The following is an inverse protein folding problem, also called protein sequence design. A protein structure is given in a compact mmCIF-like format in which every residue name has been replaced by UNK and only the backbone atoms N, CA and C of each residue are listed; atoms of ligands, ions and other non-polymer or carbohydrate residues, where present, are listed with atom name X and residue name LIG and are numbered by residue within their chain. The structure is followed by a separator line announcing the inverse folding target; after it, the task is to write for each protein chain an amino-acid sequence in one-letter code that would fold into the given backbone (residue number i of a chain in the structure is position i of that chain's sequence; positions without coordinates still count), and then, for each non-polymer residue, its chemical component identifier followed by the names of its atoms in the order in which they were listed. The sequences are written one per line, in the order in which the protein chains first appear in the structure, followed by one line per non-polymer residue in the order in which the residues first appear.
data_IF_957548195134
#
_entry.id   IF_957548195134
#
_cell.length_a   1.000
_cell.length_b   1.000
_cell.length_c   1.000
_cell.angle_alpha   90.00
_cell.angle_beta   90.00
_cell.angle_gamma   90.00
#
_symmetry.space_group_name_H-M   'P 1'
#
loop_
_entity.id
_entity.type
_entity.pdbx_description
1 polymer ?
#
# COMPACT_ATOMS: atom_id res chain seq x y z
N UNK A 1 6.03 -8.77 18.26
CA UNK A 1 5.94 -7.16 17.65
C UNK A 1 7.32 -6.71 18.16
N UNK A 2 8.25 -6.83 19.32
CA UNK A 2 9.15 -5.91 19.31
C UNK A 2 9.90 -5.96 18.64
N UNK A 3 10.77 -6.89 17.61
CA UNK A 3 11.54 -6.80 16.91
C UNK A 3 10.78 -5.76 15.68
N UNK A 4 9.72 -5.80 15.09
CA UNK A 4 9.01 -5.45 14.31
C UNK A 4 9.27 -3.48 14.91
N UNK A 5 8.99 -3.46 16.07
CA UNK A 5 8.95 -2.05 16.44
C UNK A 5 10.60 -1.50 16.33
N UNK A 6 11.61 -2.02 16.74
CA UNK A 6 13.02 -1.25 17.04
C UNK A 6 13.11 -1.30 14.89
N UNK A 7 12.60 -2.37 14.28
CA UNK A 7 13.07 -2.21 13.26
C UNK A 7 12.52 -0.81 12.88
N UNK A 8 11.32 -0.60 13.03
CA UNK A 8 10.14 0.59 12.51
C UNK A 8 11.16 1.72 12.98
N UNK A 9 11.66 2.06 14.02
CA UNK A 9 12.31 3.23 14.88
C UNK A 9 13.35 3.32 14.37
N UNK A 10 14.50 2.58 13.95
CA UNK A 10 15.65 2.51 12.99
C UNK A 10 15.42 2.78 11.94
N UNK A 11 14.37 2.43 11.17
CA UNK A 11 13.69 3.24 9.73
C UNK A 11 14.09 4.68 9.33
N UNK A 12 12.94 4.97 10.43
CA UNK A 12 12.47 6.37 10.81
C UNK A 12 13.66 7.15 11.34
N UNK A 13 14.57 6.47 11.95
CA UNK A 13 16.00 7.94 12.75
C UNK A 13 16.68 7.69 11.55
N UNK A 14 16.82 6.45 10.78
CA UNK A 14 18.19 6.48 9.19
C UNK A 14 17.57 7.22 8.50
N UNK A 15 15.83 7.14 8.22
CA UNK A 15 15.67 8.48 7.08
C UNK A 15 16.15 9.71 7.10
N UNK A 16 15.54 10.11 8.71
CA UNK A 16 15.59 11.66 9.13
C UNK A 16 15.28 12.48 8.18
N UNK A 17 14.33 12.53 7.96
CA UNK A 17 13.08 13.34 6.86
C UNK A 17 13.67 13.56 5.65
N UNK A 18 14.85 12.66 5.01
CA UNK A 18 14.76 12.94 3.39
C UNK A 18 14.25 12.41 2.78
N UNK A 19 13.12 11.23 3.00
CA UNK A 19 12.19 10.53 2.24
C UNK A 19 10.89 9.87 2.97
N UNK A 20 9.85 9.94 2.75
CA UNK A 20 8.46 9.29 3.25
C UNK A 20 8.85 7.88 3.58
N UNK A 21 8.12 8.08 5.12
CA UNK A 21 8.69 6.35 5.50
C UNK A 21 6.70 5.84 5.81
N UNK A 22 6.39 4.93 5.46
CA UNK A 22 5.29 4.37 5.63
C UNK A 22 5.55 2.78 6.47
N UNK A 23 4.99 2.94 7.54
CA UNK A 23 5.35 1.53 8.49
C UNK A 23 4.30 0.39 7.95
N UNK A 24 4.61 -0.81 7.45
CA UNK A 24 3.41 -1.82 7.42
C UNK A 24 3.50 -2.62 9.00
N UNK A 25 2.01 -2.27 9.67
CA UNK A 25 1.63 -2.67 10.86
C UNK A 25 0.70 -3.84 10.65
N UNK A 26 0.23 -4.57 9.95
CA UNK A 26 -0.85 -5.71 9.62
C UNK A 26 0.05 -7.00 10.65
N UNK A 27 -0.72 -7.70 11.18
CA UNK A 27 -0.73 -8.62 11.98
C UNK A 27 -2.12 -9.81 12.20
N UNK A 28 -1.34 -10.72 12.33
CA UNK A 28 -2.71 -11.68 12.21
C UNK A 28 -3.64 -11.36 13.71
N UNK A 29 -3.12 -10.98 14.87
CA UNK A 29 -4.21 -10.67 15.45
C UNK A 29 -4.15 -9.25 15.64
N UNK A 30 -5.32 -8.56 15.33
CA UNK A 30 -6.25 -7.00 15.41
C UNK A 30 -5.01 -6.32 16.22
N UNK A 31 -5.00 -7.06 17.84
CA UNK A 31 -4.46 -6.28 18.98
C UNK A 31 -2.97 -6.01 18.71
N UNK A 32 -2.37 -6.83 17.68
CA UNK A 32 -0.93 -6.68 17.18
C UNK A 32 -0.38 -5.47 16.45
N UNK A 33 -1.66 -5.21 15.30
CA UNK A 33 -1.94 -4.40 14.23
C UNK A 33 -1.91 -3.20 14.24
N UNK A 34 -2.92 -2.88 15.97
CA UNK A 34 -3.16 -1.61 16.84
C UNK A 34 -2.15 -1.45 17.40
N UNK A 35 -1.28 -2.15 18.22
CA UNK A 35 -0.04 -1.86 19.01
C UNK A 35 1.12 -1.21 17.72
N UNK A 36 1.17 -1.66 16.99
CA UNK A 36 2.34 -1.45 15.67
C UNK A 36 2.05 -0.34 15.33
N UNK A 37 0.61 0.36 14.79
CA UNK A 37 0.18 1.62 14.31
C UNK A 37 0.40 2.42 15.51
N UNK A 38 -0.16 2.64 16.58
CA UNK A 38 0.25 2.99 17.43
C UNK A 38 1.77 3.68 17.80
N UNK A 39 2.53 2.67 17.70
CA UNK A 39 4.20 3.01 17.62
C UNK A 39 4.62 3.33 16.32
N UNK A 40 4.31 3.14 14.92
CA UNK A 40 4.23 3.94 13.98
C UNK A 40 4.13 5.29 14.25
N UNK A 41 3.00 5.41 15.10
CA UNK A 41 3.17 6.85 14.64
C UNK A 41 3.37 7.79 15.91
N UNK A 42 3.98 7.02 17.14
CA UNK A 42 4.63 7.84 18.12
C UNK A 42 6.06 7.84 18.08
N UNK A 43 6.53 7.11 16.91
CA UNK A 43 8.16 7.42 16.79
C UNK A 43 8.12 8.26 15.08
N UNK A 44 6.58 8.48 14.82
CA UNK A 44 7.27 9.85 13.55
C UNK A 44 7.43 9.28 12.57
N UNK A 45 6.77 8.05 12.25
CA UNK A 45 6.39 7.89 10.56
C UNK A 45 5.51 8.25 9.68
N UNK A 46 5.42 8.68 8.61
CA UNK A 46 4.37 9.52 8.06
C UNK A 46 3.54 8.88 7.33
N UNK A 47 3.36 7.67 8.01
CA UNK A 47 1.87 6.63 7.90
C UNK A 47 2.20 5.16 7.95
N UNK A 48 0.73 4.73 8.10
CA UNK A 48 0.81 3.36 7.65
C UNK A 48 -0.03 2.49 7.00
N UNK A 49 0.31 1.03 6.34
CA UNK A 49 -0.25 0.54 5.62
C UNK A 49 -0.33 -0.61 6.07
N UNK A 50 -1.80 -1.48 6.41
CA UNK A 50 -2.12 -2.67 6.60
C UNK A 50 -2.68 -3.97 5.87
N UNK A 51 -2.07 -4.78 5.52
CA UNK A 51 -2.38 -5.85 5.03
C UNK A 51 -3.70 -6.38 5.80
N UNK A 52 -4.78 -7.35 4.87
CA UNK A 52 -5.88 -7.82 5.49
C UNK A 52 -5.75 -8.97 6.37
N UNK A 53 -6.56 -9.22 7.35
CA UNK A 53 -6.23 -10.27 8.22
C UNK A 53 -6.23 -11.12 7.08
N UNK A 54 -4.90 -12.50 7.86
CA UNK A 54 -4.08 -13.54 7.14
C UNK A 54 -4.49 -14.98 7.64
N UNK A 55 -3.94 -15.89 7.27
CA UNK A 55 -4.58 -17.44 7.22
C UNK A 55 -6.00 -18.18 7.40
N UNK A 56 -6.68 -17.07 8.09
CA UNK A 56 -8.19 -17.37 8.61
C UNK A 56 -9.21 -17.14 7.30
N UNK A 57 -9.76 -17.65 6.64
CA UNK A 57 -10.86 -16.29 6.06
C UNK A 57 -12.27 -15.72 6.82
N UNK A 58 -12.02 -14.61 6.35
CA UNK A 58 -12.66 -13.27 7.24
C UNK A 58 -13.92 -13.10 6.17
N UNK A 59 -15.35 -12.79 6.43
CA UNK A 59 -16.13 -12.04 5.64
C UNK A 59 -16.00 -11.05 5.51
N UNK A 60 -16.69 -9.76 4.24
CA UNK A 60 -16.13 -8.73 4.43
C UNK A 60 -16.62 -7.76 5.64
N UNK A 61 -17.48 -7.78 6.60
CA UNK A 61 -17.97 -6.98 7.74
C UNK A 61 -16.63 -7.43 8.46
N UNK A 62 -16.40 -8.36 8.72
CA UNK A 62 -14.97 -8.78 9.87
C UNK A 62 -13.82 -7.84 8.70
N UNK A 63 -13.46 -7.99 7.47
CA UNK A 63 -12.21 -6.93 7.31
C UNK A 63 -12.74 -5.93 7.34
N UNK A 64 -14.08 -5.28 6.93
CA UNK A 64 -14.26 -3.93 6.82
C UNK A 64 -14.08 -3.06 8.78
N UNK A 65 -14.80 -4.40 9.70
CA UNK A 65 -14.27 -3.87 10.97
C UNK A 65 -13.12 -3.57 11.60
N UNK A 66 -12.05 -5.07 11.38
CA UNK A 66 -10.70 -5.04 11.41
C UNK A 66 -9.90 -3.83 10.56
N UNK A 67 -10.43 -3.46 9.59
CA UNK A 67 -9.55 -1.99 9.58
C UNK A 67 -9.85 -0.80 9.80
N UNK A 68 -11.15 -0.66 10.38
CA UNK A 68 -12.45 0.67 11.00
C UNK A 68 -11.30 0.44 12.38
N UNK A 69 -11.36 -0.59 13.25
CA UNK A 69 -10.21 -0.34 14.41
C UNK A 69 -8.83 -0.09 14.64
N UNK A 70 -7.88 -0.54 13.26
CA UNK A 70 -6.71 -0.17 13.13
C UNK A 70 -6.65 1.11 12.74
N UNK A 71 -7.41 1.45 11.87
CA UNK A 71 -7.52 3.33 11.53
C UNK A 71 -7.89 3.82 12.62
N UNK A 72 -8.75 3.38 13.40
CA UNK A 72 -9.61 4.34 14.20
C UNK A 72 -8.64 4.60 15.57
N UNK A 73 -7.37 3.44 15.65
CA UNK A 73 -6.49 3.41 16.79
C UNK A 73 -5.48 4.72 16.69
N UNK A 74 -5.74 5.44 15.27
CA UNK A 74 -4.58 6.33 15.51
C UNK A 74 -5.02 8.18 14.69
N UNK A 75 -4.15 9.02 14.83
CA UNK A 75 -5.72 10.18 14.41
C UNK A 75 -5.85 9.91 13.29
N UNK A 76 -6.99 10.91 13.08
CA UNK A 76 -7.80 10.73 11.81
C UNK A 76 -6.95 11.87 10.47
N UNK A 77 -6.19 12.27 10.90
CA UNK A 77 -5.29 13.09 9.71
C UNK A 77 -3.87 11.92 9.79
N UNK A 78 -3.27 10.91 10.03
CA UNK A 78 -2.65 10.42 9.94
C UNK A 78 -3.23 8.88 8.79
N UNK A 79 -1.91 9.36 7.72
CA UNK A 79 -2.31 8.37 6.86
C UNK A 79 -2.41 7.32 7.00
N UNK A 80 -3.42 6.28 6.17
CA UNK A 80 -3.35 4.58 6.12
C UNK A 80 -3.86 4.28 4.82
N UNK A 81 -2.87 3.02 3.97
CA UNK A 81 -3.10 2.06 3.19
C UNK A 81 -3.69 1.12 3.44
N UNK A 82 -4.67 0.65 3.22
CA UNK A 82 -4.91 -0.95 3.01
C UNK A 82 -4.19 -1.62 2.09
N UNK A 83 -3.67 -2.68 2.36
CA UNK A 83 -3.17 -3.52 1.91
C UNK A 83 -4.01 -4.68 1.20
N UNK A 84 -4.15 -5.26 -0.36
CA UNK A 84 -4.47 -6.17 -0.68
C UNK A 84 -3.71 -6.93 -1.71
N UNK A 85 -3.42 -8.72 -0.93
CA UNK A 85 -2.65 -9.24 -1.45
C UNK A 85 -3.28 -10.76 -1.67
N UNK A 86 -4.45 -10.91 -1.78
CA UNK A 86 -5.33 -12.17 -1.98
C UNK A 86 -4.54 -13.66 -2.19
N UNK A 87 -3.75 -13.28 -3.05
CA UNK A 87 -2.79 -14.60 -2.75
C UNK A 87 -2.18 -14.89 -1.91
N UNK A 88 -1.84 -14.25 -1.08
CA UNK A 88 -0.89 -14.39 -0.18
C UNK A 88 -1.79 -14.75 1.76
N UNK A 89 -2.66 -13.68 1.69
CA UNK A 89 -3.40 -13.63 2.53
C UNK A 89 -4.76 -14.16 3.11
N UNK A 90 -4.99 -14.91 2.25
CA UNK A 90 -6.14 -15.79 1.76
C UNK A 90 -7.72 -14.83 2.39
N UNK A 91 -7.45 -13.31 1.83
CA UNK A 91 -8.65 -12.45 1.91
C UNK A 91 -8.44 -11.65 1.59
N UNK A 92 -9.87 -10.82 0.51
CA UNK A 92 -9.58 -10.07 -0.81
C UNK A 92 -10.50 -8.93 -0.04
N UNK A 93 -9.80 -8.09 -0.19
CA UNK A 93 -10.59 -6.46 -0.16
C UNK A 93 -11.49 -5.98 -0.98
N UNK A 94 -12.77 -6.54 -1.04
CA UNK A 94 -13.45 -6.07 -2.48
C UNK A 94 -13.40 -4.20 -2.47
N UNK A 95 -14.06 -4.01 -3.29
CA UNK A 95 -13.90 -2.73 -3.76
C UNK A 95 -15.13 -2.06 -2.84
N UNK A 96 -16.22 -2.79 -3.07
CA UNK A 96 -17.11 -2.04 -1.52
C UNK A 96 -16.78 -1.53 -0.28
N UNK A 97 -15.76 -2.94 0.37
CA UNK A 97 -15.19 -3.21 1.80
C UNK A 97 -13.91 -1.81 1.58
N UNK A 98 -13.83 -1.73 0.54
CA UNK A 98 -12.45 -0.29 1.01
C UNK A 98 -13.21 0.67 0.36
N UNK A 99 -14.41 1.27 -0.26
CA UNK A 99 -15.01 2.12 -0.42
C UNK A 99 -15.29 2.38 1.45
N UNK A 100 -16.68 1.00 1.77
CA UNK A 100 -16.94 1.70 2.87
C UNK A 100 -16.28 2.07 4.37
N UNK A 101 -14.74 1.59 4.36
CA UNK A 101 -13.89 1.45 5.03
C UNK A 101 -13.41 3.43 5.32
N UNK A 102 -13.20 3.73 3.92
CA UNK A 102 -12.78 4.99 3.67
C UNK A 102 -13.99 6.02 3.65
N UNK A 103 -15.53 5.39 4.01
CA UNK A 103 -16.11 6.18 3.62
C UNK A 103 -16.15 6.82 5.98
N UNK A 104 -15.98 5.28 6.54
CA UNK A 104 -16.15 5.45 7.91
C UNK A 104 -14.66 5.97 8.57
N UNK A 105 -13.36 6.07 8.14
CA UNK A 105 -12.26 6.38 8.38
C UNK A 105 -11.45 7.40 7.63
N UNK A 106 -11.95 8.99 7.55
CA UNK A 106 -10.83 9.78 7.15
C UNK A 106 -9.66 9.32 6.68
N UNK A 107 -9.24 8.97 7.29
CA UNK A 107 -7.33 8.72 7.30
C UNK A 107 -6.83 7.21 6.04
N UNK A 108 -7.99 6.78 5.55
CA UNK A 108 -7.79 5.53 4.79
C UNK A 108 -7.64 6.69 3.27
N UNK A 109 -6.19 6.85 2.99
CA UNK A 109 -6.05 7.47 2.17
C UNK A 109 -5.80 6.85 0.62
N UNK A 110 -6.00 4.95 0.95
CA UNK A 110 -5.48 4.52 -0.73
C UNK A 110 -5.50 3.40 -0.22
N UNK A 111 -5.18 2.59 -1.56
CA UNK A 111 -4.53 1.29 -1.12
C UNK A 111 -3.59 0.85 -2.24
N UNK A 112 -2.82 -0.35 -1.58
CA UNK A 112 -1.57 -0.83 -1.99
C UNK A 112 -2.30 -2.28 -2.36
N UNK A 113 -2.30 -3.01 -3.78
CA UNK A 113 -3.17 -4.02 -4.51
C UNK A 113 -2.14 -4.79 -5.25
N UNK A 114 -1.58 -5.82 -4.89
CA UNK A 114 -1.21 -6.78 -5.20
C UNK A 114 -1.09 -7.85 -6.01
N UNK A 115 -2.24 -7.90 -6.85
CA UNK A 115 -2.80 -8.67 -7.95
C UNK A 115 -3.02 -8.27 -9.46
N UNK A 116 -2.82 -9.09 -10.29
CA UNK A 116 -2.83 -8.31 -11.39
C UNK A 116 -4.16 -8.69 -12.23
N UNK A 117 -5.08 -7.71 -11.98
CA UNK A 117 -6.13 -7.70 -11.75
C UNK A 117 -6.67 -5.71 -12.18
N UNK A 118 -6.88 -5.70 -13.23
CA UNK A 118 -6.80 -4.75 -13.85
C UNK A 118 -7.88 -3.62 -14.23
N UNK A 119 -9.28 -4.90 -13.85
CA UNK A 119 -10.54 -4.04 -13.79
C UNK A 119 -10.81 -3.83 -11.91
N UNK A 120 -10.29 -4.76 -11.19
CA UNK A 120 -10.33 -4.37 -9.68
C UNK A 120 -9.46 -2.91 -9.83
N UNK A 121 -8.39 -2.88 -10.54
CA UNK A 121 -7.52 -1.57 -10.12
C UNK A 121 -8.29 -0.35 -10.72
N UNK A 122 -8.69 -0.67 -11.56
CA UNK A 122 -10.27 0.68 -12.38
C UNK A 122 -11.44 0.80 -11.03
N UNK A 123 -11.25 -0.11 -10.36
CA UNK A 123 -12.32 0.27 -9.55
C UNK A 123 -12.18 0.73 -8.60
N UNK A 124 -10.95 0.46 -8.01
CA UNK A 124 -10.20 0.94 -6.97
C UNK A 124 -10.16 2.75 -6.97
N UNK A 125 -9.38 3.00 -7.94
CA UNK A 125 -9.11 4.39 -8.89
C UNK A 125 -10.58 5.30 -8.79
N UNK A 126 -11.73 4.62 -8.66
CA UNK A 126 -12.78 5.41 -8.93
C UNK A 126 -14.01 5.75 -7.39
N UNK A 127 -13.09 4.95 -6.42
CA UNK A 127 -13.07 5.27 -4.63
C UNK A 127 -13.15 6.28 -4.44
N UNK A 128 -14.18 7.16 -3.79
CA UNK A 128 -14.13 8.88 -3.01
C UNK A 128 -14.38 9.65 -5.02
N UNK A 129 -14.97 9.01 -5.99
CA UNK A 129 -14.77 10.05 -7.28
C UNK A 129 -13.38 10.35 -7.18
N UNK A 130 -12.65 9.03 -7.26
CA UNK A 130 -10.84 9.15 -8.06
C UNK A 130 -10.23 10.03 -6.74
N UNK A 131 -10.48 10.56 -5.77
CA UNK A 131 -9.81 10.90 -4.75
C UNK A 131 -9.23 9.40 -3.58
N UNK A 132 -8.81 8.80 -3.84
CA UNK A 132 -8.46 7.73 -3.52
C UNK A 132 -6.97 7.04 -4.07
N UNK A 133 -5.61 7.22 -3.37
CA UNK A 133 -4.69 6.75 -3.95
C UNK A 133 -4.09 4.88 -4.05
N UNK A 134 -3.86 4.82 -5.75
CA UNK A 134 -3.81 3.23 -5.97
C UNK A 134 -2.49 2.81 -5.85
N UNK A 135 -1.78 2.14 -5.48
CA UNK A 135 -0.46 1.81 -5.31
C UNK A 135 -0.45 0.50 -6.07
N UNK A 136 0.31 0.51 -6.83
CA UNK A 136 0.99 -0.84 -7.41
C UNK A 136 1.58 -2.05 -6.83
N UNK A 137 1.01 -3.14 -7.09
CA UNK A 137 2.42 -4.10 -5.91
C UNK A 137 2.97 -5.02 -6.69
N UNK A 138 2.44 -4.64 -8.05
CA UNK A 138 3.31 -6.28 -9.12
C UNK A 138 4.27 -5.60 -9.99
N UNK A 139 5.39 -6.03 -9.85
CA UNK A 139 6.75 -5.08 -10.42
C UNK A 139 6.67 -5.22 -12.00
N UNK A 140 5.71 -6.14 -12.16
CA UNK A 140 5.64 -6.48 -13.89
C UNK A 140 4.31 -5.57 -14.66
N UNK A 141 3.78 -4.65 -13.65
CA UNK A 141 2.63 -4.03 -14.31
C UNK A 141 2.85 -2.63 -14.16
N UNK A 142 4.15 -2.40 -13.21
CA UNK A 142 4.14 -0.61 -12.96
C UNK A 142 3.95 0.21 -13.94
N UNK A 143 4.25 0.34 -15.47
CA UNK A 143 4.40 0.88 -16.64
C UNK A 143 2.77 1.02 -16.77
N UNK A 144 2.41 0.38 -16.99
CA UNK A 144 0.78 -0.08 -17.46
C UNK A 144 0.16 0.51 -16.25
N UNK A 145 0.24 0.39 -14.84
CA UNK A 145 -0.67 0.80 -13.97
C UNK A 145 -0.69 2.27 -13.65
N UNK A 146 0.70 2.91 -13.89
CA UNK A 146 0.99 4.48 -14.24
C UNK A 146 0.36 4.73 -15.16
N UNK A 147 -0.36 4.37 -16.79
CA UNK A 147 -0.84 4.46 -17.53
C UNK A 147 -2.43 4.49 -16.82
N UNK A 148 -3.00 3.81 -16.32
CA UNK A 148 -4.04 3.75 -15.68
C UNK A 148 -4.63 4.65 -14.83
N UNK A 149 -3.63 5.72 -14.16
CA UNK A 149 -3.67 6.42 -13.73
C UNK A 149 -3.53 5.87 -11.93
N UNK A 150 -2.23 5.00 -11.60
CA UNK A 150 -2.21 4.72 -10.20
C UNK A 150 -0.90 5.28 -10.29
N UNK A 151 -1.15 5.53 -8.60
CA UNK A 151 0.39 6.78 -8.24
C UNK A 151 1.87 6.22 -8.22
N UNK A 152 1.87 5.27 -8.33
CA UNK A 152 3.02 4.65 -8.20
C UNK A 152 3.25 3.13 -7.91
N UNK A 153 4.48 2.63 -7.22
CA UNK A 153 4.23 1.28 -7.24
C UNK A 153 5.15 1.10 -5.76
N UNK A 154 4.84 -0.19 -4.53
CA UNK A 154 5.34 -0.67 -3.97
C UNK A 154 5.60 -1.86 -3.63
N UNK A 155 6.79 -2.48 -4.07
CA UNK A 155 7.38 -3.80 -4.82
C UNK A 155 8.55 -4.26 -4.12
N UNK A 156 8.35 -5.44 -4.19
CA UNK A 156 9.78 -6.16 -3.81
C UNK A 156 11.16 -5.99 -3.83
N UNK A 157 10.97 -5.94 -5.02
CA UNK A 157 11.94 -5.41 -6.19
C UNK A 157 12.63 -4.18 -6.33
N UNK A 158 11.89 -3.66 -6.32
CA UNK A 158 12.28 -1.98 -6.43
C UNK A 158 12.97 -1.32 -4.95
N UNK A 159 13.14 -2.25 -4.24
CA UNK A 159 13.31 -2.04 -2.86
C UNK A 159 15.02 -2.36 -2.85
N UNK A 160 15.17 -3.22 -3.83
CA UNK A 160 16.60 -4.41 -3.88
C UNK A 160 17.35 -2.99 -4.96
N UNK A 161 16.66 -3.02 -6.08
CA UNK A 161 17.07 -2.38 -7.30
C UNK A 161 16.13 -1.33 -7.63
N UNK A 162 16.13 0.29 -7.32
CA UNK A 162 15.36 1.39 -7.47
C UNK A 162 15.16 1.86 -8.38
N UNK A 163 16.55 1.67 -9.70
CA UNK A 163 16.92 2.54 -9.95
C UNK A 163 16.20 2.28 -11.89
N UNK A 164 15.94 1.06 -12.05
CA UNK A 164 15.25 0.90 -13.29
C UNK A 164 13.89 1.37 -12.58
N UNK A 165 13.37 0.66 -11.59
CA UNK A 165 11.88 1.75 -11.51
C UNK A 165 11.33 3.35 -11.55
N UNK A 166 12.50 3.92 -11.00
CA UNK A 166 12.36 5.10 -10.78
C UNK A 166 13.32 6.04 -11.86
N UNK A 167 13.46 5.40 -12.96
CA UNK A 167 13.42 5.63 -14.42
C UNK A 167 12.52 5.21 -15.48
N UNK A 168 11.38 3.95 -14.94
CA UNK A 168 9.93 4.07 -15.83
C UNK A 168 9.24 5.35 -15.28
N UNK A 169 9.30 5.56 -14.06
CA UNK A 169 8.79 6.58 -13.32
C UNK A 169 8.81 7.82 -13.59
N UNK A 170 10.39 8.45 -13.99
CA UNK A 170 10.73 9.44 -14.87
C UNK A 170 10.47 9.80 -15.92
N UNK A 171 10.64 8.53 -16.92
CA UNK A 171 9.68 8.81 -18.45
C UNK A 171 8.75 8.78 -18.80
N UNK A 172 7.97 8.50 -17.51
CA UNK A 172 6.34 8.38 -17.28
C UNK A 172 5.91 9.78 -17.42
N UNK A 173 6.62 10.31 -16.76
CA UNK A 173 5.98 11.65 -15.59
C UNK A 173 7.09 12.89 -16.98
N UNK A 174 7.98 12.38 -17.73
CA UNK A 174 8.64 13.33 -19.01
C UNK A 174 7.67 13.05 -20.15
N UNK A 175 6.48 12.35 -20.15
CA UNK A 175 5.44 11.94 -21.39
C UNK A 175 6.45 10.98 -22.27
N UNK A 176 7.62 10.52 -21.78
CA UNK A 176 8.36 9.24 -22.86
C UNK A 176 7.85 8.21 -22.66
N UNK A 177 6.56 8.16 -22.91
CA UNK A 177 5.77 6.53 -22.62
C UNK A 177 6.32 5.63 -23.82
N UNK A 178 7.26 5.74 -24.51
CA UNK A 178 7.87 4.41 -25.56
C UNK A 178 9.29 4.30 -24.27
N UNK A 179 10.16 5.60 -23.86
CA UNK A 179 11.09 5.22 -22.87
C UNK A 179 10.67 4.32 -22.04
N UNK A 180 9.42 4.64 -20.84
CA UNK A 180 8.75 4.08 -20.22
C UNK A 180 8.52 2.90 -20.21
N UNK A 181 8.45 2.54 -20.97
CA UNK A 181 7.73 0.92 -21.80
C UNK A 181 9.16 -0.04 -21.99
N UNK A 182 9.68 0.29 -22.26
CA UNK A 182 11.29 -0.17 -22.93
C UNK A 182 12.22 -0.47 -21.15
N UNK A 183 12.22 0.44 -20.41
CA UNK A 183 12.41 0.37 -19.15
C UNK A 183 11.57 -0.68 -18.36
N UNK A 184 10.39 -0.36 -18.75
CA UNK A 184 9.44 -1.31 -17.68
C UNK A 184 9.83 -3.54 -18.02
N UNK A 185 10.53 -2.82 -19.69
CA UNK A 185 11.04 -4.30 -20.11
C UNK A 185 11.90 -5.04 -19.06
N UNK A 186 13.27 -3.63 -18.77
CA UNK A 186 14.32 -4.47 -17.82
C UNK A 186 13.70 -4.29 -16.42
N UNK A 187 12.88 -4.00 -15.69
CA UNK A 187 12.12 -3.95 -14.88
C UNK A 187 11.63 -5.92 -14.77
N UNK A 188 11.33 -6.53 -15.90
CA UNK A 188 10.48 -7.32 -16.16
C UNK A 188 11.68 -8.54 -15.61
N UNK A 189 12.78 -8.76 -16.27
CA UNK A 189 13.88 -9.44 -15.78
C UNK A 189 14.74 -9.40 -14.92
N UNK A 190 14.21 -9.05 -13.86
CA UNK A 190 14.87 -8.69 -12.54
C UNK A 190 13.39 -9.35 -11.51
N UNK A 191 12.04 -9.86 -12.06
CA UNK A 191 10.79 -10.36 -11.77
C UNK A 191 11.03 -11.92 -11.62
#
# INVERSE_FOLDING_TARGET
VEERKLVAKTVVEQAAGRCTVFIHVGAMRQEDAIELAKHAYEIGADGIGVVSPQFFGANDREIEEFYVAVAGSVPQDYPVYLYNIPQCAANDIKTCVAQNVANRCKNVIGIKYSYPDFIRTYEYLEINGGDFSVMQGQDKMFFPALMMGCDGTVSGISGVYPEPFVAVYKAYCDGDYKRANELQHVCIKYC
#
